data_IF_493998409908
#
_entry.id   IF_493998409908
#
_cell.length_a   1.000
_cell.length_b   1.000
_cell.length_c   1.000
_cell.angle_alpha   90.00
_cell.angle_beta   90.00
_cell.angle_gamma   90.00
#
_symmetry.space_group_name_H-M   'P 1'
#
loop_
_entity.id
_entity.type
_entity.pdbx_description
1 polymer ?
#
# COMPACT_ATOMS: atom_id res chain seq x y z
N UNK A 1 -7.65 -0.20 11.22
CA UNK A 1 -7.59 0.20 9.92
C UNK A 1 -7.74 -0.11 8.58
N UNK A 2 -7.57 0.74 7.63
CA UNK A 2 -8.51 -0.15 6.27
C UNK A 2 -6.99 0.02 5.11
N UNK A 3 -6.64 -0.93 4.53
CA UNK A 3 -5.94 -0.57 3.49
C UNK A 3 -5.98 -1.15 2.30
N UNK A 4 -5.87 -0.62 1.26
CA UNK A 4 -6.01 -0.96 -0.26
C UNK A 4 -4.96 -1.59 -1.16
N UNK A 5 -4.68 -2.46 -1.48
CA UNK A 5 -3.63 -2.98 -2.08
C UNK A 5 -3.60 -3.33 -3.81
N UNK A 6 -2.49 -2.75 -4.51
CA UNK A 6 -2.20 -2.75 -6.34
C UNK A 6 -1.28 -3.44 -6.33
N UNK A 7 -1.40 -4.51 -7.39
CA UNK A 7 -0.53 -5.67 -7.83
C UNK A 7 -0.55 -6.75 -6.94
N UNK A 8 0.23 -8.11 -6.66
CA UNK A 8 -0.34 -9.40 -6.64
C UNK A 8 0.88 -9.35 -5.13
N UNK A 9 0.20 -9.95 -4.04
CA UNK A 9 0.62 -10.05 -2.80
C UNK A 9 1.23 -11.29 -3.21
N UNK A 10 2.52 -11.95 -3.44
CA UNK A 10 3.01 -12.92 -3.01
C UNK A 10 3.69 -12.70 -1.79
N UNK A 11 3.60 -12.24 -1.10
CA UNK A 11 4.16 -12.46 0.22
C UNK A 11 3.65 -12.51 1.43
N UNK A 12 2.57 -12.38 1.06
CA UNK A 12 1.43 -12.22 2.38
C UNK A 12 1.09 -11.50 2.91
N UNK A 13 1.16 -9.89 3.05
CA UNK A 13 1.03 -9.27 3.27
C UNK A 13 -0.26 -8.75 3.96
N UNK A 14 -1.30 -8.43 2.66
CA UNK A 14 -2.59 -8.62 3.27
C UNK A 14 -3.12 -9.60 4.38
N UNK A 15 -2.83 -10.91 4.27
CA UNK A 15 -3.19 -11.69 5.19
C UNK A 15 -2.52 -11.50 6.49
N UNK A 16 -1.52 -11.42 6.71
CA UNK A 16 -0.96 -10.37 8.01
C UNK A 16 -1.37 -9.16 8.15
N UNK A 17 -1.56 -8.62 7.76
CA UNK A 17 -2.68 -6.94 8.03
C UNK A 17 -3.70 -7.26 8.47
N UNK A 18 -4.98 -8.48 7.72
CA UNK A 18 -5.90 -8.92 8.47
C UNK A 18 -5.65 -9.53 9.64
N UNK A 19 -5.04 -10.27 10.08
CA UNK A 19 -4.42 -11.18 11.25
C UNK A 19 -4.49 -10.09 11.96
N UNK A 20 -3.61 -9.01 12.34
CA UNK A 20 -3.85 -7.89 13.23
C UNK A 20 -5.25 -6.87 13.07
N UNK A 21 -6.42 -7.71 12.61
CA UNK A 21 -7.87 -6.31 12.56
C UNK A 21 -7.74 -5.42 11.45
N UNK A 22 -6.87 -5.18 10.36
CA UNK A 22 -6.61 -4.63 9.48
C UNK A 22 -8.04 -4.79 8.22
N UNK A 23 -8.66 -4.08 7.60
CA UNK A 23 -9.41 -4.15 6.67
C UNK A 23 -8.66 -3.97 4.80
N UNK A 24 -8.82 -5.21 4.51
CA UNK A 24 -7.99 -5.19 3.67
C UNK A 24 -8.55 -5.67 2.17
N UNK A 25 -8.48 -4.29 1.22
CA UNK A 25 -9.51 -4.30 -0.34
C UNK A 25 -8.05 -4.35 -0.78
N UNK A 26 -8.08 -5.80 -2.04
CA UNK A 26 -7.18 -5.61 -3.23
C UNK A 26 -7.95 -5.30 -4.17
N UNK A 27 -7.02 -4.49 -5.20
CA UNK A 27 -7.72 -4.20 -6.50
C UNK A 27 -7.11 -5.18 -7.49
N UNK A 28 -8.19 -5.49 -8.22
CA UNK A 28 -8.02 -6.72 -9.41
C UNK A 28 -7.38 -5.96 -10.37
N UNK A 29 -6.29 -6.47 -11.18
CA UNK A 29 -5.82 -5.83 -12.56
C UNK A 29 -5.29 -4.27 -11.95
N UNK A 30 -5.92 -3.93 -12.92
CA UNK A 30 -4.87 -2.28 -13.23
C UNK A 30 -5.59 -0.98 -11.97
N UNK A 31 -4.67 -0.70 -11.31
CA UNK A 31 -5.01 0.37 -10.47
C UNK A 31 -5.21 1.82 -11.05
N UNK A 32 -6.23 1.80 -11.58
CA UNK A 32 -6.99 3.48 -12.14
C UNK A 32 -7.74 3.85 -11.26
N UNK A 33 -7.77 5.08 -11.48
CA UNK A 33 -8.98 6.01 -10.22
C UNK A 33 -9.79 5.37 -10.19
N UNK A 34 -11.24 4.66 -10.91
CA UNK A 34 -11.97 4.01 -10.92
C UNK A 34 -11.91 2.71 -9.90
N UNK A 35 -10.97 2.09 -9.88
CA UNK A 35 -10.35 0.67 -9.43
C UNK A 35 -10.72 1.10 -7.94
N UNK A 36 -9.30 2.36 -7.87
CA UNK A 36 -8.79 2.69 -6.71
C UNK A 36 -9.91 3.72 -6.04
N UNK A 37 -11.30 4.04 -6.56
CA UNK A 37 -12.56 4.52 -5.55
C UNK A 37 -13.36 3.16 -5.26
N UNK A 38 -13.25 2.57 -5.75
CA UNK A 38 -14.13 1.41 -5.64
C UNK A 38 -13.35 0.01 -4.53
N UNK A 39 -12.36 0.40 -4.53
CA UNK A 39 -11.62 -0.58 -3.18
C UNK A 39 -11.39 0.70 -2.29
N UNK A 40 -12.22 1.92 -2.14
CA UNK A 40 -12.09 2.57 -1.06
C UNK A 40 -11.34 3.47 -0.72
N UNK A 41 -10.01 4.00 -1.43
CA UNK A 41 -8.78 4.41 -1.30
C UNK A 41 -9.30 5.46 -0.28
N UNK A 42 -10.42 6.56 -0.97
CA UNK A 42 -10.92 8.32 -0.23
C UNK A 42 -11.14 7.69 1.61
N UNK A 43 -10.90 6.14 1.95
CA UNK A 43 -11.29 6.33 3.64
C UNK A 43 -10.08 5.12 4.20
N UNK A 44 -9.16 4.87 3.03
CA UNK A 44 -8.02 3.66 3.38
C UNK A 44 -7.36 4.84 4.14
N UNK A 45 -6.47 4.27 5.09
CA UNK A 45 -5.20 4.75 6.11
C UNK A 45 -3.83 4.51 5.19
N UNK A 46 -3.52 3.25 4.33
CA UNK A 46 -2.80 2.77 3.54
C UNK A 46 -2.80 2.11 2.32
N UNK A 47 -1.91 2.75 1.57
CA UNK A 47 -1.72 2.02 -0.20
C UNK A 47 -0.78 1.31 0.29
N UNK A 48 -0.99 -0.16 -0.47
CA UNK A 48 0.13 -0.75 -0.44
C UNK A 48 0.22 -1.18 -1.66
N UNK A 49 1.40 -0.96 -2.53
CA UNK A 49 1.77 -1.19 -3.80
C UNK A 49 3.02 -2.25 -4.12
N UNK A 50 2.82 -3.58 -4.79
CA UNK A 50 3.67 -4.29 -5.10
C UNK A 50 4.47 -4.77 -6.13
N UNK A 51 3.71 -3.91 -7.32
CA UNK A 51 4.24 -3.84 -8.92
C UNK A 51 4.71 -2.73 -9.22
N UNK A 52 5.76 -2.55 -8.84
CA UNK A 52 6.37 -1.18 -9.37
C UNK A 52 6.03 -0.78 -11.04
N UNK A 53 5.33 -1.59 -11.57
CA UNK A 53 5.09 -1.18 -13.47
C UNK A 53 3.92 -0.47 -13.02
N UNK A 54 3.21 -0.65 -11.67
CA UNK A 54 1.78 0.33 -11.34
C UNK A 54 2.38 1.39 -10.90
N UNK A 55 3.04 2.36 -10.54
CA UNK A 55 3.65 3.32 -10.08
C UNK A 55 3.11 4.43 -10.13
N UNK A 56 2.19 4.86 -11.14
CA UNK A 56 0.91 5.99 -11.48
C UNK A 56 -0.21 5.84 -10.40
N UNK A 57 -0.28 4.98 -10.14
CA UNK A 57 -0.98 4.64 -9.22
C UNK A 57 -1.11 5.26 -7.96
N UNK A 58 0.03 5.63 -7.51
CA UNK A 58 0.25 6.28 -6.85
C UNK A 58 0.26 8.01 -6.14
N UNK A 59 0.16 8.19 -7.71
CA UNK A 59 -0.10 9.55 -7.63
C UNK A 59 -1.77 9.88 -8.11
N UNK A 60 -2.70 8.69 -7.97
CA UNK A 60 -4.07 8.41 -8.12
C UNK A 60 -4.00 8.79 -6.70
N UNK A 61 -3.88 7.92 -6.33
CA UNK A 61 -4.22 7.87 -4.65
C UNK A 61 -4.28 8.56 -3.87
N UNK A 62 -2.84 9.36 -4.25
CA UNK A 62 -2.27 10.80 -3.58
C UNK A 62 -3.48 11.85 -3.75
N UNK A 63 -4.01 12.08 -5.14
CA UNK A 63 -4.82 12.80 -5.52
C UNK A 63 -6.38 12.67 -4.70
N UNK A 64 -6.80 11.35 -4.40
CA UNK A 64 -8.00 10.88 -4.06
C UNK A 64 -7.74 11.24 -2.53
N UNK A 65 -6.83 10.66 -1.91
CA UNK A 65 -6.71 10.86 -0.24
C UNK A 65 -5.48 10.96 0.19
N UNK A 66 -5.20 12.96 0.38
CA UNK A 66 -3.73 13.51 0.18
C UNK A 66 -2.83 12.52 1.92
N UNK A 67 -3.74 12.21 2.66
CA UNK A 67 -3.20 12.25 3.89
C UNK A 67 -2.98 10.61 3.87
N UNK A 68 -3.25 9.48 2.94
CA UNK A 68 -2.87 8.08 3.01
C UNK A 68 -1.38 8.28 2.81
N UNK A 69 -0.88 6.95 3.62
CA UNK A 69 0.00 6.24 3.86
C UNK A 69 0.40 5.70 2.43
N UNK A 70 1.85 5.55 1.91
CA UNK A 70 1.80 4.67 0.73
C UNK A 70 3.14 4.21 1.24
N UNK A 71 3.17 2.84 0.77
CA UNK A 71 4.25 1.65 1.24
C UNK A 71 4.42 1.12 -0.63
N UNK A 72 5.93 0.82 -1.07
CA UNK A 72 6.09 0.26 -2.10
C UNK A 72 6.65 -1.13 -1.21
N UNK A 73 6.19 -2.08 -1.33
CA UNK A 73 6.67 -3.23 -1.36
C UNK A 73 7.17 -4.37 -2.32
N UNK A 74 8.47 -3.89 -2.93
CA UNK A 74 8.91 -4.53 -3.88
C UNK A 74 10.16 -4.64 -3.87
N UNK A 75 11.12 -5.70 -4.26
CA UNK A 75 12.10 -5.69 -4.70
C UNK A 75 12.67 -4.98 -5.92
N UNK A 76 11.65 -4.32 -6.91
CA UNK A 76 12.05 -3.51 -8.06
C UNK A 76 12.26 -2.28 -8.08
N UNK A 77 13.29 -1.82 -8.71
CA UNK A 77 12.74 -0.25 -8.75
C UNK A 77 11.74 0.42 -9.00
N UNK A 78 11.64 1.72 -8.40
CA UNK A 78 11.25 2.49 -8.59
C UNK A 78 11.10 3.79 -10.02
N UNK A 79 10.02 4.41 -10.51
CA UNK A 79 10.60 5.35 -11.00
C UNK A 79 10.69 6.48 -10.42
N UNK A 80 11.58 7.48 -10.47
CA UNK A 80 12.19 8.55 -10.06
C UNK A 80 11.01 9.64 -9.66
N UNK A 81 10.11 9.50 -10.15
CA UNK A 81 8.95 10.36 -10.02
C UNK A 81 8.56 10.11 -8.02
N UNK A 82 8.32 8.90 -7.89
CA UNK A 82 7.84 8.25 -6.44
C UNK A 82 8.85 8.90 -5.58
N UNK A 83 9.61 9.61 -5.98
CA UNK A 83 10.83 9.94 -4.82
C UNK A 83 10.12 11.47 -4.34
N UNK A 84 9.50 12.14 -5.32
CA UNK A 84 8.64 13.26 -4.60
C UNK A 84 7.30 12.98 -4.05
N UNK A 85 6.89 11.68 -4.04
CA UNK A 85 5.85 11.28 -3.21
C UNK A 85 5.76 10.92 -1.78
N UNK A 86 6.37 10.64 -1.17
CA UNK A 86 6.58 10.75 0.34
C UNK A 86 5.92 8.75 0.29
N UNK A 87 7.15 8.31 -0.85
CA UNK A 87 6.35 6.66 -0.55
C UNK A 87 7.82 5.90 0.48
N UNK A 88 7.23 5.13 1.25
CA UNK A 88 7.93 4.21 2.21
C UNK A 88 8.47 2.82 1.28
N UNK A 89 9.82 3.28 0.89
CA UNK A 89 9.96 1.48 -0.06
C UNK A 89 10.65 0.53 0.89
N UNK A 90 9.99 -0.40 0.92
CA UNK A 90 10.50 -1.96 1.40
C UNK A 90 10.59 -3.12 0.81
N UNK A 91 12.13 -3.86 0.52
CA UNK A 91 12.08 -4.86 -0.11
C UNK A 91 11.88 -5.81 0.67
N UNK A 92 11.18 -7.31 -0.21
CA UNK A 92 10.81 -8.08 0.44
C UNK A 92 12.03 -9.35 0.99
N UNK A 93 13.28 -8.85 0.27
CA UNK A 93 14.16 -9.52 0.67
C UNK A 93 14.93 -9.17 2.18
N UNK A 94 14.29 -8.03 2.67
CA UNK A 94 14.76 -7.05 3.66
C UNK A 94 14.16 -7.07 5.39
N UNK A 95 12.90 -6.83 4.52
CA UNK A 95 11.35 -6.73 5.67
C UNK A 95 10.48 -8.05 5.33
N UNK A 96 10.33 -8.75 5.89
CA UNK A 96 9.23 -9.49 5.52
C UNK A 96 7.89 -9.38 5.96
N UNK A 97 6.42 -9.91 5.50
CA UNK A 97 5.64 -9.28 5.79
C UNK A 97 5.07 -9.78 6.94
N UNK A 98 4.99 -10.00 7.89
CA UNK A 98 5.05 -9.97 9.45
C UNK A 98 5.58 -8.71 10.18
N UNK A 99 6.76 -8.18 9.73
CA UNK A 99 7.62 -6.75 10.31
C UNK A 99 6.98 -5.82 9.65
N UNK A 100 6.36 -5.96 8.04
CA UNK A 100 5.77 -4.77 7.52
C UNK A 100 4.72 -4.71 8.29
N UNK A 101 4.10 -5.74 8.42
CA UNK A 101 2.36 -5.80 8.93
C UNK A 101 2.16 -4.99 10.14
N UNK A 102 3.53 -5.46 11.01
CA UNK A 102 3.70 -5.18 12.28
C UNK A 102 3.80 -3.41 12.30
N UNK A 103 4.96 -2.89 11.63
CA UNK A 103 5.23 -1.47 11.42
C UNK A 103 4.17 -0.47 10.78
N UNK A 104 3.00 -1.29 10.08
CA UNK A 104 1.78 -0.64 9.63
C UNK A 104 0.91 0.13 10.42
N UNK A 105 0.28 -1.51 11.38
CA UNK A 105 -0.65 -1.25 12.38
C UNK A 105 -0.07 -0.68 13.70
N UNK A 106 1.31 -0.74 14.21
CA UNK A 106 1.83 -0.03 15.23
C UNK A 106 1.67 1.83 14.98
N UNK A 107 1.80 2.30 13.88
CA UNK A 107 2.15 3.51 13.72
C UNK A 107 0.46 3.84 13.27
N UNK A 108 -0.39 2.85 13.02
CA UNK A 108 -1.89 3.95 13.26
C UNK A 108 -2.37 3.85 14.22
N UNK A 109 -2.01 2.47 15.46
CA UNK A 109 -1.89 2.61 16.37
C UNK A 109 -1.58 3.69 17.42
N UNK A 110 -0.49 3.70 17.07
CA UNK A 110 0.30 5.25 17.82
C UNK A 110 -0.44 6.39 17.24
N UNK A 111 -1.33 6.63 16.23
CA UNK A 111 -1.63 7.92 16.08
C UNK A 111 -3.39 8.22 16.33
N UNK A 112 -3.78 7.06 17.67
CA UNK A 112 -4.94 7.61 18.50
C UNK A 112 -4.28 7.70 20.18
#
# INVERSE_FOLDING_TARGET
MNAVFAGTDTEGLADELRERGATVSVVDGIANRPALEEAGVHDADVFVLTDAGQATSIVVARDLNPDIRVVAYTADSLPEFVSGQQVLGMDPALFDADTVAEELTDADDADD
#
